data_IF_334879147429
#
_entry.id   IF_334879147429
#
_cell.length_a   1.000
_cell.length_b   1.000
_cell.length_c   1.000
_cell.angle_alpha   90.00
_cell.angle_beta   90.00
_cell.angle_gamma   90.00
#
_symmetry.space_group_name_H-M   'P 1'
#
loop_
_entity.id
_entity.type
_entity.pdbx_description
1 polymer ?
#
# COMPACT_ATOMS: atom_id res chain seq x y z
N UNK A 1 29.32 -30.66 3.48
CA UNK A 1 28.05 -31.64 3.00
C UNK A 1 26.82 -30.48 2.34
N UNK A 2 26.19 -30.33 1.26
CA UNK A 2 25.37 -29.33 1.44
C UNK A 2 23.91 -29.58 1.80
N UNK A 3 23.52 -28.77 2.59
CA UNK A 3 22.23 -29.12 3.68
C UNK A 3 21.19 -30.20 2.85
N UNK A 4 20.68 -31.15 4.04
CA UNK A 4 19.82 -32.28 3.29
C UNK A 4 18.72 -32.01 2.56
N UNK A 5 18.92 -32.69 1.37
CA UNK A 5 17.55 -32.24 0.13
C UNK A 5 16.33 -32.84 1.31
N UNK A 6 15.22 -32.00 0.89
CA UNK A 6 14.32 -32.20 1.76
C UNK A 6 14.08 -33.80 0.96
N UNK A 7 13.92 -34.64 2.18
CA UNK A 7 13.72 -35.92 2.12
C UNK A 7 11.96 -36.27 1.30
N UNK A 8 11.30 -35.25 1.22
CA UNK A 8 10.21 -35.55 0.44
C UNK A 8 10.41 -35.18 -0.79
N UNK A 9 11.40 -34.59 -1.13
CA UNK A 9 11.75 -34.31 -2.59
C UNK A 9 12.27 -34.92 -3.58
N UNK A 10 13.03 -35.88 -2.81
CA UNK A 10 14.22 -37.31 -3.42
C UNK A 10 15.32 -36.24 -4.98
N UNK A 11 15.58 -34.90 -4.59
CA UNK A 11 16.48 -34.35 -5.19
C UNK A 11 16.46 -34.15 -7.00
N UNK A 12 17.07 -33.71 -7.50
CA UNK A 12 17.26 -33.65 -9.09
C UNK A 12 16.63 -34.93 -9.76
N UNK A 13 17.14 -36.09 -9.32
CA UNK A 13 16.61 -37.23 -10.04
C UNK A 13 15.58 -37.65 -9.43
N UNK A 14 14.68 -37.13 -8.70
CA UNK A 14 13.26 -37.79 -8.51
C UNK A 14 12.03 -36.73 -8.72
N UNK A 15 10.82 -36.89 -8.28
CA UNK A 15 9.79 -35.94 -8.76
C UNK A 15 9.88 -34.69 -7.65
N UNK A 16 11.12 -34.41 -7.41
CA UNK A 16 11.27 -33.13 -5.95
C UNK A 16 11.13 -32.02 -6.63
N UNK A 17 11.69 -31.56 -7.25
CA UNK A 17 11.73 -29.98 -8.16
C UNK A 17 10.09 -30.02 -8.27
N UNK A 18 9.86 -31.03 -8.88
CA UNK A 18 8.16 -30.78 -9.56
C UNK A 18 7.21 -30.53 -8.06
N UNK A 19 7.47 -31.65 -7.14
CA UNK A 19 6.62 -31.48 -5.96
C UNK A 19 7.08 -30.35 -4.77
N UNK A 20 7.97 -29.65 -5.01
CA UNK A 20 8.37 -28.37 -4.53
C UNK A 20 7.72 -27.44 -5.04
N UNK A 21 7.80 -27.37 -6.36
CA UNK A 21 7.05 -25.90 -7.24
C UNK A 21 5.56 -26.29 -6.98
N UNK A 22 4.78 -27.67 -6.94
CA UNK A 22 3.46 -27.23 -6.91
C UNK A 22 3.65 -27.10 -5.29
N UNK A 23 4.04 -27.59 -4.23
CA UNK A 23 4.08 -26.80 -2.81
C UNK A 23 4.03 -25.30 -2.79
N UNK A 24 5.10 -24.65 -3.70
CA UNK A 24 5.37 -23.22 -4.01
C UNK A 24 4.16 -22.57 -4.28
N UNK A 25 3.60 -23.05 -5.24
CA UNK A 25 2.56 -22.85 -5.98
C UNK A 25 0.90 -22.79 -4.67
N UNK A 26 1.02 -24.06 -4.18
CA UNK A 26 -0.08 -24.17 -3.25
C UNK A 26 0.21 -23.02 -1.98
N UNK A 27 1.19 -22.80 -1.62
CA UNK A 27 1.41 -21.57 -0.74
C UNK A 27 1.19 -20.15 -1.39
N UNK A 28 1.20 -19.68 -2.46
CA UNK A 28 0.63 -18.81 -3.72
C UNK A 28 -0.68 -18.59 -3.50
N UNK A 29 -1.40 -19.67 -3.93
CA UNK A 29 -3.02 -19.86 -3.76
C UNK A 29 -3.39 -19.72 -2.85
N UNK A 30 -2.90 -20.54 -1.34
CA UNK A 30 -3.30 -20.29 0.09
C UNK A 30 -3.36 -18.44 0.37
N UNK A 31 -2.43 -17.78 0.41
CA UNK A 31 -2.22 -16.61 0.14
C UNK A 31 -2.97 -15.58 -0.62
N UNK A 32 -3.82 -16.33 -1.87
CA UNK A 32 -4.87 -15.80 -2.47
C UNK A 32 -6.02 -15.80 -1.86
N UNK A 33 -6.55 -16.86 -1.34
CA UNK A 33 -7.62 -17.76 -0.61
C UNK A 33 -7.55 -16.60 0.62
N UNK A 34 -6.63 -16.29 1.23
CA UNK A 34 -6.41 -15.86 2.77
C UNK A 34 -7.53 -14.59 2.79
N UNK A 35 -7.01 -13.38 1.47
CA UNK A 35 -8.01 -12.39 1.26
C UNK A 35 -9.47 -12.62 1.41
N UNK A 36 -10.06 -13.31 0.79
CA UNK A 36 -11.42 -13.23 1.12
C UNK A 36 -11.82 -14.12 2.89
N UNK A 37 -10.68 -14.65 3.08
CA UNK A 37 -10.88 -15.60 4.86
C UNK A 37 -10.61 -14.27 5.68
N UNK A 38 -10.00 -12.73 5.29
CA UNK A 38 -9.90 -11.80 6.18
C UNK A 38 -11.23 -10.69 5.96
N UNK A 39 -11.83 -10.67 4.55
CA UNK A 39 -13.38 -10.17 4.67
C UNK A 39 -14.44 -10.84 5.66
N UNK A 40 -14.36 -12.11 5.14
CA UNK A 40 -15.49 -12.99 5.60
C UNK A 40 -15.56 -12.86 7.40
N UNK A 41 -13.65 -12.94 7.73
CA UNK A 41 -13.96 -12.69 9.88
C UNK A 41 -14.18 -11.14 9.88
N UNK A 42 -14.41 -10.18 8.83
CA UNK A 42 -14.21 -8.45 9.17
C UNK A 42 -15.69 -8.72 9.22
N UNK A 43 -16.58 -9.44 8.61
CA UNK A 43 -17.84 -9.44 8.40
C UNK A 43 -18.83 -10.13 9.81
N UNK A 44 -18.07 -11.04 10.36
CA UNK A 44 -18.08 -12.10 11.48
C UNK A 44 -18.30 -10.91 12.46
N UNK A 45 -16.88 -10.13 12.85
CA UNK A 45 -16.38 -9.46 13.78
C UNK A 45 -17.89 -8.15 13.41
N UNK A 46 -17.87 -7.40 12.40
CA UNK A 46 -19.13 -6.25 12.18
C UNK A 46 -19.98 -6.70 12.92
N UNK A 47 -20.57 -8.36 12.44
CA UNK A 47 -21.84 -8.60 12.92
C UNK A 47 -22.18 -8.88 14.64
N UNK A 48 -20.94 -9.24 15.16
CA UNK A 48 -20.77 -9.59 16.34
C UNK A 48 -20.59 -7.98 17.59
N UNK A 49 -20.03 -7.19 16.95
CA UNK A 49 -19.40 -5.91 17.87
C UNK A 49 -20.28 -4.61 17.37
N UNK A 50 -20.93 -4.89 16.33
CA UNK A 50 -21.75 -3.66 15.41
C UNK A 50 -21.35 -2.57 14.84
N UNK A 51 -19.53 -2.84 14.66
CA UNK A 51 -19.09 -1.73 14.42
C UNK A 51 -17.97 -2.30 12.77
N UNK A 52 -18.17 -1.65 11.44
CA UNK A 52 -17.45 -1.63 10.72
C UNK A 52 -16.35 -1.63 10.32
N UNK A 53 -15.10 -1.92 9.83
CA UNK A 53 -13.55 -1.50 9.60
C UNK A 53 -13.21 -2.59 8.12
N UNK A 54 -13.09 -1.57 7.28
CA UNK A 54 -12.21 -2.03 5.97
C UNK A 54 -11.45 -3.24 6.13
N UNK A 55 -11.72 -4.30 5.55
CA UNK A 55 -10.34 -5.63 5.66
C UNK A 55 -9.27 -5.51 4.96
N UNK A 56 -9.09 -5.26 3.85
CA UNK A 56 -8.33 -4.68 2.87
C UNK A 56 -7.59 -3.55 2.70
N UNK A 57 -8.31 -2.77 2.44
CA UNK A 57 -7.68 -1.27 1.88
C UNK A 57 -9.54 -0.51 2.97
N UNK A 58 -8.63 0.51 3.43
CA UNK A 58 -9.93 1.82 3.61
C UNK A 58 -9.63 3.15 2.92
N UNK A 59 -10.60 3.68 2.35
CA UNK A 59 -10.81 4.58 1.39
C UNK A 59 -11.37 5.63 1.93
N UNK A 60 -11.09 6.77 2.42
CA UNK A 60 -11.27 8.41 2.98
C UNK A 60 -11.64 9.28 1.83
N UNK A 61 -12.58 10.12 1.53
CA UNK A 61 -12.76 11.13 0.95
C UNK A 61 -11.93 10.69 -0.82
N UNK A 62 -12.56 9.64 -0.64
CA UNK A 62 -12.04 9.27 -2.29
C UNK A 62 -13.31 9.30 -3.55
N UNK A 63 -14.54 9.59 -3.51
CA UNK A 63 -15.17 9.69 -4.32
C UNK A 63 -15.54 10.90 -5.50
N UNK A 64 -14.53 11.91 -5.38
CA UNK A 64 -14.25 12.87 -6.10
C UNK A 64 -12.83 13.38 -6.42
N UNK A 65 -12.18 12.37 -5.54
CA UNK A 65 -10.38 12.73 -4.97
C UNK A 65 -9.49 12.55 -6.31
N UNK A 66 -8.73 13.50 -6.91
CA UNK A 66 -8.13 13.77 -7.74
C UNK A 66 -6.84 13.18 -7.53
N UNK A 67 -6.60 13.49 -6.32
CA UNK A 67 -5.08 12.47 -5.71
C UNK A 67 -5.45 12.59 -4.47
N UNK A 68 -4.30 11.24 -4.77
CA UNK A 68 -4.28 10.05 -3.43
C UNK A 68 -3.27 10.47 -2.57
N UNK A 69 -3.15 10.13 -0.95
CA UNK A 69 -2.29 9.41 -0.19
C UNK A 69 -2.45 7.98 -0.24
N UNK A 70 -1.39 7.75 -0.29
CA UNK A 70 -1.68 5.66 0.25
C UNK A 70 -0.98 5.91 1.50
N UNK A 71 -1.13 5.65 2.88
CA UNK A 71 -0.93 5.27 4.07
C UNK A 71 -0.61 3.44 4.66
N UNK A 72 -0.26 3.47 5.59
CA UNK A 72 0.00 2.10 5.97
C UNK A 72 0.15 2.52 7.92
N UNK A 73 -0.60 1.56 8.85
CA UNK A 73 -0.61 1.91 10.31
C UNK A 73 -1.33 3.01 10.78
N UNK A 74 -0.46 3.39 11.86
CA UNK A 74 -0.77 5.21 12.94
C UNK A 74 -0.89 6.42 12.35
N UNK A 75 0.18 6.16 11.40
CA UNK A 75 0.26 7.83 10.42
C UNK A 75 -0.81 7.86 9.93
N UNK A 76 -1.36 7.29 9.17
CA UNK A 76 -3.22 7.26 8.76
C UNK A 76 -4.27 8.23 9.45
N UNK A 77 -3.69 8.47 10.86
CA UNK A 77 -4.66 9.99 11.84
C UNK A 77 -4.37 11.00 11.01
N UNK A 78 -2.99 11.05 11.32
CA UNK A 78 -2.57 12.74 10.90
C UNK A 78 -2.69 12.45 9.45
N UNK A 79 -2.34 12.14 8.59
CA UNK A 79 -2.86 11.80 7.16
C UNK A 79 -4.26 11.95 7.08
N UNK A 80 -5.15 12.00 7.13
CA UNK A 80 -6.52 12.31 7.14
C UNK A 80 -6.93 13.83 7.73
N UNK A 81 -6.57 13.90 8.99
CA UNK A 81 -6.69 15.09 9.22
C UNK A 81 -5.96 16.24 8.19
N UNK A 82 -4.92 15.87 7.68
CA UNK A 82 -4.09 16.95 6.68
C UNK A 82 -5.46 16.77 5.14
N UNK A 83 -5.58 15.43 5.15
CA UNK A 83 -6.96 15.70 3.80
C UNK A 83 -8.01 16.25 4.52
N UNK A 84 -8.29 16.47 5.54
CA UNK A 84 -9.21 16.86 5.70
C UNK A 84 -9.35 18.85 5.86
N UNK A 85 -8.36 18.73 5.95
CA UNK A 85 -7.93 20.48 5.97
C UNK A 85 -7.42 20.98 4.61
N UNK A 86 -6.98 20.15 3.66
CA UNK A 86 -6.70 19.96 2.42
C UNK A 86 -8.18 20.51 1.94
N UNK A 87 -8.95 19.70 1.99
CA UNK A 87 -10.54 19.55 1.61
C UNK A 87 -11.36 20.79 1.92
N UNK A 88 -10.79 21.38 3.00
CA UNK A 88 -11.61 22.29 3.67
C UNK A 88 -11.17 23.72 3.00
N UNK A 89 -9.95 23.95 2.24
CA UNK A 89 -9.57 24.72 1.23
C UNK A 89 -10.14 23.99 -0.13
N UNK A 90 -10.66 23.71 -0.81
CA UNK A 90 -11.52 23.18 -1.80
C UNK A 90 -10.51 22.19 -2.74
N UNK A 91 -9.23 21.42 -2.01
CA UNK A 91 -8.35 20.28 -3.10
C UNK A 91 -9.16 19.06 -2.71
N UNK A 92 -9.44 18.45 -4.11
CA UNK A 92 -9.58 17.17 -4.07
C UNK A 92 -9.00 16.50 -3.69
N UNK A 93 -8.65 15.73 -2.61
CA UNK A 93 -7.66 14.90 -2.26
C UNK A 93 -8.15 13.79 -1.18
N UNK A 94 -7.91 12.57 -1.16
CA UNK A 94 -8.48 11.48 -0.85
C UNK A 94 -6.90 10.98 -0.11
N UNK A 95 -7.61 9.69 0.62
CA UNK A 95 -6.37 8.60 0.83
C UNK A 95 -6.68 7.49 1.34
N UNK A 96 -5.75 6.55 0.76
CA UNK A 96 -6.12 5.12 0.84
C UNK A 96 -5.28 4.76 1.99
N UNK A 97 -5.71 3.89 2.77
CA UNK A 97 -5.23 3.10 3.89
C UNK A 97 -5.14 1.91 3.73
N UNK A 98 -3.87 1.03 3.58
CA UNK A 98 -3.48 -0.42 3.40
C UNK A 98 -3.75 -0.93 4.64
N UNK A 99 -5.02 -1.66 4.85
CA UNK A 99 -5.36 -2.46 6.18
C UNK A 99 -4.57 -3.82 6.50
N UNK A 100 -4.68 -4.76 5.15
CA UNK A 100 -4.28 -5.99 5.16
C UNK A 100 -2.67 -5.67 3.52
N UNK A 101 -1.39 -6.04 4.58
CA UNK A 101 -0.55 -5.50 3.64
C UNK A 101 0.25 -7.02 2.99
N UNK A 102 -0.12 -7.82 4.03
CA UNK A 102 0.34 -9.30 3.32
C UNK A 102 -1.03 -10.45 3.48
N UNK A 103 -1.32 -11.12 2.45
CA UNK A 103 -1.19 -10.80 1.02
C UNK A 103 -1.77 -9.61 0.53
N UNK A 104 -0.69 -8.80 -0.52
CA UNK A 104 -1.47 -7.97 -1.15
C UNK A 104 -2.36 -7.54 -1.86
N UNK A 105 -3.40 -6.71 -1.25
CA UNK A 105 -4.81 -6.75 -2.29
C UNK A 105 -4.43 -5.56 -3.21
N UNK A 106 -3.77 -6.92 -4.02
CA UNK A 106 -3.50 -5.94 -5.20
C UNK A 106 -5.19 -5.46 -6.68
N UNK A 107 -5.64 -6.04 -6.30
CA UNK A 107 -7.01 -5.25 -6.98
C UNK A 107 -7.88 -4.48 -6.34
N UNK A 108 -8.45 -4.62 -4.81
CA UNK A 108 -8.72 -3.46 -4.13
C UNK A 108 -7.57 -2.17 -4.35
N UNK A 109 -6.33 -2.29 -4.02
CA UNK A 109 -5.69 -0.89 -4.08
C UNK A 109 -5.74 -0.48 -5.80
N UNK A 110 -5.82 -0.98 -6.57
CA UNK A 110 -5.70 -1.06 -7.81
C UNK A 110 -7.80 -0.14 -8.29
N UNK A 111 -8.47 -0.82 -7.75
CA UNK A 111 -9.75 0.00 -7.88
C UNK A 111 -9.67 0.85 -7.07
N UNK A 112 -9.20 1.18 -6.06
CA UNK A 112 -9.28 2.47 -4.87
C UNK A 112 -8.49 3.58 -5.91
N UNK A 113 -7.29 3.67 -6.17
CA UNK A 113 -6.68 4.17 -6.55
C UNK A 113 -7.12 4.39 -8.31
N UNK A 114 -7.58 3.80 -9.14
CA UNK A 114 -7.99 4.13 -10.49
C UNK A 114 -8.49 5.88 -10.63
N UNK A 115 -9.21 6.51 -9.79
CA UNK A 115 -10.10 7.32 -10.57
C UNK A 115 -8.57 8.74 -10.06
N UNK A 116 -7.69 8.52 -9.32
CA UNK A 116 -6.84 9.72 -9.38
C UNK A 116 -5.83 9.82 -11.01
N UNK A 117 -5.59 11.23 -10.70
CA UNK A 117 -4.40 11.63 -11.60
C UNK A 117 -3.30 11.34 -10.92
N UNK A 118 -2.64 11.46 -9.73
CA UNK A 118 -1.31 11.04 -8.99
C UNK A 118 -1.78 10.61 -7.45
N UNK A 119 -0.72 10.19 -6.94
CA UNK A 119 -1.10 9.08 -6.09
C UNK A 119 0.70 9.18 -5.12
N UNK A 120 0.81 9.62 -4.02
CA UNK A 120 1.82 9.95 -2.69
C UNK A 120 1.51 8.80 -2.00
N UNK A 121 2.99 7.59 -1.69
CA UNK A 121 2.55 6.71 -1.00
C UNK A 121 3.50 6.86 0.03
N UNK A 122 3.16 7.12 0.82
CA UNK A 122 4.29 7.73 2.75
C UNK A 122 4.63 5.94 3.50
N UNK A 123 5.75 6.02 3.26
CA UNK A 123 6.10 5.03 3.72
C UNK A 123 7.21 5.01 5.12
N UNK A 124 7.12 4.22 5.91
CA UNK A 124 7.71 4.26 7.92
C UNK A 124 8.77 3.05 7.59
N UNK A 125 9.41 3.00 6.61
CA UNK A 125 10.21 2.24 5.89
C UNK A 125 10.81 2.03 4.63
N UNK A 126 12.46 2.09 4.38
CA UNK A 126 13.67 2.08 3.14
C UNK A 126 13.72 0.81 2.38
N UNK A 127 13.13 0.81 1.28
CA UNK A 127 14.04 -0.22 0.54
C UNK A 127 15.53 0.40 -0.08
N UNK A 128 15.95 0.41 0.26
CA UNK A 128 16.99 0.42 -0.14
C UNK A 128 17.87 0.21 -1.41
N UNK A 129 17.58 -0.87 -1.70
CA UNK A 129 17.97 -1.10 -3.33
C UNK A 129 17.38 -0.55 -4.51
N UNK A 130 16.35 -0.07 -3.99
CA UNK A 130 15.12 1.17 -5.14
C UNK A 130 15.33 2.27 -5.18
N UNK A 131 15.68 2.85 -3.75
CA UNK A 131 15.70 4.32 -3.49
C UNK A 131 14.37 4.79 -2.83
N UNK A 132 13.57 3.74 -2.26
CA UNK A 132 12.19 4.31 -2.40
C UNK A 132 11.79 3.48 -1.22
N UNK A 133 9.81 3.51 -1.03
CA UNK A 133 9.63 2.67 0.11
C UNK A 133 8.99 1.53 -0.30
N UNK A 134 8.87 0.35 0.69
CA UNK A 134 8.08 -0.95 -0.08
C UNK A 134 6.63 -0.62 -0.43
N UNK A 135 5.97 -0.25 0.63
CA UNK A 135 4.88 -0.25 0.28
C UNK A 135 4.55 0.83 -1.22
N UNK A 136 5.12 1.47 -1.33
CA UNK A 136 5.04 2.22 -2.88
C UNK A 136 5.53 1.40 -4.21
N UNK A 137 6.38 0.19 -3.65
CA UNK A 137 6.66 -0.30 -4.52
C UNK A 137 5.68 -1.38 -5.02
N UNK A 138 4.99 -2.49 -4.04
CA UNK A 138 3.93 -2.87 -3.79
C UNK A 138 2.39 -1.98 -5.05
N UNK A 139 3.12 -0.80 -4.23
CA UNK A 139 1.31 0.02 -4.94
C UNK A 139 1.49 0.62 -6.85
N UNK A 140 2.62 0.65 -7.03
CA UNK A 140 2.79 0.82 -8.45
C UNK A 140 2.97 -0.91 -9.15
N UNK A 141 3.09 -1.31 -8.46
CA UNK A 141 3.11 -3.01 -9.16
C UNK A 141 1.47 -3.14 -9.42
N UNK A 142 0.64 -2.74 -8.69
CA UNK A 142 -0.57 -2.83 -8.47
C UNK A 142 -0.96 -2.14 -9.37
N UNK A 143 -0.82 -0.79 -9.91
CA UNK A 143 -1.75 0.27 -10.46
C UNK A 143 -1.48 -0.16 -11.54
N UNK A 144 -0.23 -1.17 -11.91
CA UNK A 144 -0.90 -1.75 -13.39
C UNK A 144 -1.95 -2.47 -13.98
N UNK A 145 -2.59 -3.11 -13.03
CA UNK A 145 -4.14 -3.28 -12.72
C UNK A 145 -5.55 -2.47 -12.84
N UNK A 146 -4.37 -1.04 -12.79
CA UNK A 146 -5.81 -0.20 -12.53
C UNK A 146 -6.25 0.45 -13.93
N UNK A 147 -7.78 0.72 -14.01
CA UNK A 147 -8.01 1.16 -15.16
C UNK A 147 -7.50 2.13 -15.61
N UNK A 148 -6.78 3.15 -14.93
CA UNK A 148 -6.43 4.31 -15.24
C UNK A 148 -5.00 4.77 -13.94
N UNK A 149 -3.75 4.51 -14.92
CA UNK A 149 -2.52 4.61 -13.73
C UNK A 149 -2.59 5.75 -13.71
N UNK A 150 -2.44 6.26 -12.14
CA UNK A 150 -2.06 7.73 -11.74
C UNK A 150 -0.20 7.69 -11.76
N UNK A 151 -0.15 8.76 -12.34
CA UNK A 151 1.51 9.13 -11.34
C UNK A 151 1.72 8.56 -10.17
N UNK A 152 2.42 8.11 -9.95
CA UNK A 152 3.07 8.20 -8.35
C UNK A 152 4.58 8.27 -7.64
N UNK A 153 4.24 9.10 -6.59
CA UNK A 153 5.64 9.49 -5.88
C UNK A 153 5.80 8.79 -4.94
N UNK A 154 6.99 8.41 -4.05
CA UNK A 154 7.49 8.01 -2.83
C UNK A 154 8.02 9.03 -1.63
N UNK A 155 7.20 9.01 -0.77
CA UNK A 155 7.76 9.99 0.65
C UNK A 155 8.03 8.62 1.43
N UNK A 156 9.08 9.23 2.15
CA UNK A 156 9.53 8.26 3.54
C UNK A 156 9.49 9.62 4.80
N UNK A 157 9.01 8.91 5.72
CA UNK A 157 8.53 9.58 7.27
C UNK A 157 8.25 8.50 8.53
N UNK A 158 8.71 9.33 9.37
CA UNK A 158 8.53 8.47 11.28
C UNK A 158 9.73 7.59 10.81
N UNK A 159 10.57 7.59 10.55
CA UNK A 159 11.89 6.83 10.50
C UNK A 159 12.26 6.86 12.19
N UNK A 160 12.76 5.90 12.96
CA UNK A 160 13.36 5.55 14.47
C UNK A 160 11.86 5.68 15.42
N UNK A 161 10.50 6.31 14.90
CA UNK A 161 9.69 6.68 15.51
C UNK A 161 9.90 8.34 16.15
N UNK A 162 10.34 9.09 15.08
CA UNK A 162 9.76 10.13 14.74
C UNK A 162 8.80 10.69 14.21
N UNK A 163 7.88 11.70 14.95
CA UNK A 163 6.82 12.23 15.17
C UNK A 163 6.96 12.13 13.42
N UNK A 164 5.32 12.12 12.76
CA UNK A 164 4.99 12.77 11.47
C UNK A 164 3.32 13.32 11.07
N UNK A 165 3.79 14.36 11.18
CA UNK A 165 2.55 15.70 11.46
C UNK A 165 1.66 15.73 10.45
N UNK A 166 0.42 16.53 10.86
CA UNK A 166 -0.46 17.41 9.41
C UNK A 166 0.32 17.57 8.44
N UNK A 167 1.43 18.94 9.38
CA UNK A 167 2.27 19.54 8.16
C UNK A 167 2.89 18.68 6.88
N UNK A 168 3.60 17.74 7.79
CA UNK A 168 4.42 16.75 6.91
C UNK A 168 2.98 16.19 6.27
N UNK A 169 2.56 16.04 6.21
CA UNK A 169 1.47 15.42 4.89
C UNK A 169 0.79 16.77 4.32
N UNK A 170 0.47 17.72 4.77
CA UNK A 170 0.29 18.84 4.19
C UNK A 170 0.87 18.90 2.58
N UNK A 171 2.44 19.60 2.81
CA UNK A 171 3.84 19.14 1.87
C UNK A 171 3.72 17.97 1.49
N UNK A 172 3.53 16.82 1.71
CA UNK A 172 3.00 15.41 0.63
C UNK A 172 1.80 15.72 -0.80
N UNK A 173 0.63 16.44 0.73
CA UNK A 173 -0.02 16.59 -0.89
C UNK A 173 -0.23 17.56 -1.70
N UNK A 174 0.93 18.55 -1.66
CA UNK A 174 1.12 19.72 -2.07
C UNK A 174 2.34 19.25 -3.38
N UNK A 175 3.16 18.29 -2.93
CA UNK A 175 3.83 16.92 -3.80
C UNK A 175 3.21 16.61 -5.11
N UNK A 176 2.08 15.99 -4.53
CA UNK A 176 1.41 15.30 -4.94
C UNK A 176 0.61 15.84 -6.49
N UNK A 177 0.13 17.26 -6.27
CA UNK A 177 -0.98 17.86 -6.36
C UNK A 177 0.12 18.42 -7.79
N UNK A 178 1.15 18.96 -7.53
CA UNK A 178 2.17 19.15 -8.63
C UNK A 178 2.53 18.29 -9.63
N UNK A 179 2.53 16.39 -8.84
CA UNK A 179 3.08 15.66 -9.80
C UNK A 179 1.68 15.34 -10.84
N UNK A 180 0.29 15.65 -10.37
CA UNK A 180 -0.92 15.49 -10.91
C UNK A 180 -1.14 17.14 -12.07
N UNK A 181 0.04 17.50 -12.38
CA UNK A 181 -0.19 18.18 -13.21
C UNK A 181 1.00 18.93 -14.06
N UNK A 182 2.45 18.25 -13.71
CA UNK A 182 3.21 18.18 -14.55
C UNK A 182 3.84 16.73 -15.17
N UNK A 183 2.91 15.94 -14.28
CA UNK A 183 3.74 14.38 -14.62
C UNK A 183 4.95 13.94 -14.49
N UNK A 184 5.72 14.60 -13.83
CA UNK A 184 7.24 14.56 -13.83
C UNK A 184 7.29 13.78 -12.49
N UNK A 185 7.80 12.14 -12.45
CA UNK A 185 7.83 11.69 -11.41
C UNK A 185 9.28 12.23 -11.13
N UNK A 186 10.06 12.54 -10.06
CA UNK A 186 10.86 12.25 -8.61
C UNK A 186 11.18 12.08 -8.32
N UNK A 187 12.41 12.19 -7.45
CA UNK A 187 12.90 11.03 -6.79
C UNK A 187 12.19 11.23 -5.46
N UNK A 188 12.83 10.41 -4.41
CA UNK A 188 11.65 10.20 -3.08
C UNK A 188 11.72 10.96 -2.06
N UNK A 189 11.43 12.00 -1.40
CA UNK A 189 11.05 12.97 -0.88
C UNK A 189 11.11 12.24 0.73
N UNK A 190 12.44 12.52 1.73
CA UNK A 190 11.99 12.60 2.98
C UNK A 190 11.71 13.50 3.78
N UNK A 191 10.23 13.64 4.03
CA UNK A 191 9.27 14.44 5.01
C UNK A 191 10.39 14.86 6.18
N UNK A 192 10.35 14.32 7.26
CA UNK A 192 11.36 14.29 8.34
C UNK A 192 13.08 14.74 8.37
N UNK A 193 13.85 14.89 7.52
CA UNK A 193 14.66 15.20 6.88
C UNK A 193 15.41 16.34 7.45
N UNK A 194 14.61 17.50 7.93
CA UNK A 194 15.09 18.68 8.00
C UNK A 194 14.39 19.35 9.44
N UNK A 195 13.37 18.21 10.21
CA UNK A 195 12.78 18.74 11.56
C UNK A 195 13.66 19.06 12.17
#
# INVERSE_FOLDING_TARGET
RPMAIDPLTGGAGGPGPSLFVRYRKGQCAGMQNALAAIEAAHEDWARIVGRRHAPLVESYRMDDAEVALVTLGSMTGAAKDAVDEARDRGRRVGLVKVKTYRPFPVQAVAKALSGCKAVGVVDRSVSFGWNCGPLYQDVIGALQFAAQRPAAMSFIGGLAGADITTDHFGRAIERVQALAKDGQVGETVWLNEKD
#
